data_IF_827743959856
#
_entry.id   IF_827743959856
#
_cell.length_a   1.000
_cell.length_b   1.000
_cell.length_c   1.000
_cell.angle_alpha   90.00
_cell.angle_beta   90.00
_cell.angle_gamma   90.00
#
_symmetry.space_group_name_H-M   'P 1'
#
loop_
_entity.id
_entity.type
_entity.pdbx_description
1 polymer ?
#
# COMPACT_ATOMS: atom_id res chain seq x y z
N UNK A 1 19.60 -16.54 35.66
CA UNK A 1 17.99 -15.91 35.58
C UNK A 1 18.37 -15.15 34.28
N UNK A 2 18.05 -15.34 33.28
CA UNK A 2 17.60 -13.95 32.13
C UNK A 2 16.35 -14.51 31.74
N UNK A 3 15.76 -13.38 32.02
CA UNK A 3 14.15 -12.77 31.81
C UNK A 3 14.28 -13.56 30.35
N UNK A 4 13.33 -14.33 29.93
CA UNK A 4 12.45 -14.47 29.09
C UNK A 4 11.90 -13.63 28.32
N UNK A 5 11.81 -12.74 27.30
CA UNK A 5 11.09 -12.33 26.60
C UNK A 5 11.03 -10.46 26.69
N UNK A 6 11.90 -9.73 26.46
CA UNK A 6 11.94 -8.31 25.86
C UNK A 6 12.38 -8.59 24.17
N UNK A 7 11.24 -9.29 23.81
CA UNK A 7 11.33 -8.62 22.41
C UNK A 7 11.74 -7.03 22.18
N UNK A 8 12.50 -6.98 20.98
CA UNK A 8 13.17 -5.79 20.83
C UNK A 8 12.00 -4.92 20.14
N UNK A 9 12.15 -3.78 20.91
CA UNK A 9 11.05 -2.96 20.70
C UNK A 9 10.46 -2.78 19.15
N UNK A 10 9.28 -3.37 18.93
CA UNK A 10 8.44 -3.64 17.98
C UNK A 10 8.53 -3.01 17.13
N UNK A 11 9.17 -3.84 16.06
CA UNK A 11 9.08 -2.86 14.60
C UNK A 11 7.84 -2.21 14.13
N UNK A 12 8.11 -0.61 13.76
CA UNK A 12 6.69 0.13 13.34
C UNK A 12 6.27 -0.89 11.84
N UNK A 13 5.03 -0.87 12.39
CA UNK A 13 4.40 -1.67 10.83
C UNK A 13 3.11 -1.30 10.33
N UNK A 14 2.94 -1.45 9.36
CA UNK A 14 1.30 -0.86 8.41
C UNK A 14 0.21 -1.90 8.52
N UNK A 15 -0.27 -1.98 8.60
CA UNK A 15 -1.73 -2.91 8.13
C UNK A 15 -2.88 -2.17 8.00
N UNK A 16 -3.09 -2.66 6.01
CA UNK A 16 -3.64 -1.74 5.68
C UNK A 16 -5.33 -3.12 5.41
N UNK A 17 -6.14 -2.20 5.28
CA UNK A 17 -7.76 -3.06 4.74
C UNK A 17 -8.20 -2.02 3.83
N UNK A 18 -8.54 -3.25 2.62
CA UNK A 18 -8.73 -2.65 1.22
C UNK A 18 -10.32 -2.35 1.14
N UNK A 19 -11.30 -2.48 2.00
CA UNK A 19 -13.13 -2.45 1.98
C UNK A 19 -13.17 -2.47 3.26
N UNK A 20 -14.56 -1.76 3.17
CA UNK A 20 -15.06 -1.49 4.15
C UNK A 20 -15.64 -2.75 5.52
N UNK A 21 -15.57 -4.12 4.61
CA UNK A 21 -15.86 -5.03 5.46
C UNK A 21 -14.41 -6.09 5.83
N UNK A 22 -13.28 -5.81 5.21
CA UNK A 22 -12.40 -5.86 5.87
C UNK A 22 -11.56 -5.02 6.87
N UNK A 23 -11.53 -3.34 7.12
CA UNK A 23 -12.04 -2.30 7.92
C UNK A 23 -12.60 -2.58 9.45
N UNK A 24 -13.96 -2.74 9.01
CA UNK A 24 -14.57 -3.73 10.40
C UNK A 24 -14.10 -4.64 10.80
N UNK A 25 -13.67 -5.96 9.87
CA UNK A 25 -12.64 -7.51 10.86
C UNK A 25 -11.80 -6.89 11.55
N UNK A 26 -10.93 -5.61 10.93
CA UNK A 26 -9.76 -5.56 11.31
C UNK A 26 -9.61 -4.87 12.90
N UNK A 27 -10.67 -3.89 13.05
CA UNK A 27 -11.73 -3.32 13.64
C UNK A 27 -11.83 -4.52 15.38
N UNK A 28 -12.27 -5.07 14.83
CA UNK A 28 -12.29 -5.76 15.84
C UNK A 28 -11.45 -6.73 16.35
N UNK A 29 -10.62 -7.26 15.53
CA UNK A 29 -9.18 -7.96 15.83
C UNK A 29 -8.66 -6.81 16.91
N UNK A 30 -8.79 -5.29 16.62
CA UNK A 30 -7.78 -4.38 17.84
C UNK A 30 -8.47 -4.02 18.92
N UNK A 31 -10.30 -4.11 19.07
CA UNK A 31 -10.55 -4.69 20.02
C UNK A 31 -10.73 -5.72 21.41
N UNK A 32 -10.16 -6.89 20.01
CA UNK A 32 -10.26 -8.06 21.01
C UNK A 32 -9.04 -8.61 21.80
N UNK A 33 -7.53 -7.82 21.15
CA UNK A 33 -6.35 -8.16 21.28
C UNK A 33 -5.87 -6.91 21.54
N UNK A 34 -4.87 -6.71 22.96
CA UNK A 34 -4.24 -5.44 22.94
C UNK A 34 -3.02 -5.42 21.91
N UNK A 35 -3.81 -4.55 20.96
CA UNK A 35 -2.66 -4.44 19.51
C UNK A 35 -1.50 -3.77 19.80
N UNK A 36 0.12 -4.57 19.70
CA UNK A 36 1.22 -3.75 19.80
C UNK A 36 0.96 -2.07 19.10
N UNK A 37 1.47 -0.96 20.51
CA UNK A 37 1.17 0.14 20.15
C UNK A 37 2.40 0.29 18.60
N UNK A 38 2.96 -0.47 18.32
CA UNK A 38 3.67 0.26 17.09
C UNK A 38 3.09 -0.49 15.48
N UNK A 39 1.79 -1.28 15.87
CA UNK A 39 0.84 -1.54 14.72
C UNK A 39 0.42 -0.21 14.25
N UNK A 40 0.02 0.01 13.29
CA UNK A 40 -0.52 1.72 12.16
C UNK A 40 -1.48 0.90 11.75
N UNK A 41 -2.75 0.99 11.98
CA UNK A 41 -4.19 0.93 10.85
C UNK A 41 -3.94 1.99 9.85
N UNK A 42 -4.13 0.95 8.58
CA UNK A 42 -4.24 1.95 7.26
C UNK A 42 -6.28 1.59 6.74
N UNK A 43 -6.29 2.37 5.95
CA UNK A 43 -7.70 2.17 5.30
C UNK A 43 -7.63 2.70 3.96
N UNK A 44 -7.79 1.91 3.22
CA UNK A 44 -8.81 2.65 1.71
C UNK A 44 -9.60 1.96 0.91
N UNK A 45 -9.97 2.14 -0.02
CA UNK A 45 -10.62 1.29 -0.87
C UNK A 45 -9.64 0.94 -2.39
N UNK A 46 -9.03 -0.43 -2.09
CA UNK A 46 -8.27 -0.89 -2.97
C UNK A 46 -9.00 -1.60 -4.24
N UNK A 47 -7.76 -0.80 -5.75
CA UNK A 47 -8.71 -1.07 -6.70
C UNK A 47 -9.37 -2.00 -6.83
N UNK A 48 -9.00 -3.20 -6.29
CA UNK A 48 -10.06 -4.99 -6.47
C UNK A 48 -10.62 -4.77 -5.99
N UNK A 49 -11.75 -3.78 -5.18
CA UNK A 49 -12.81 -3.59 -4.55
C UNK A 49 -13.85 -2.32 -5.06
N UNK A 50 -12.98 -1.77 -6.00
CA UNK A 50 -13.58 -0.09 -6.59
C UNK A 50 -14.94 -0.23 -7.62
N UNK A 51 -14.95 -1.72 -7.95
CA UNK A 51 -16.24 -2.21 -8.49
C UNK A 51 -17.68 -2.32 -7.86
N UNK A 52 -17.23 -2.99 -5.93
CA UNK A 52 -18.00 -3.21 -5.16
C UNK A 52 -18.25 -2.12 -4.34
N UNK A 53 -17.69 -1.12 -4.20
CA UNK A 53 -17.75 -0.56 -2.90
C UNK A 53 -17.48 1.49 -3.50
N UNK A 54 -18.25 1.78 -2.98
CA UNK A 54 -17.75 3.81 -3.23
C UNK A 54 -16.73 3.92 -2.34
N UNK A 55 -16.08 4.97 -2.84
CA UNK A 55 -14.46 6.06 -2.17
C UNK A 55 -15.45 6.07 -0.72
N UNK A 56 -16.26 7.05 -0.76
CA UNK A 56 -16.68 7.54 -0.15
C UNK A 56 -17.29 6.63 1.37
N UNK A 57 -17.88 4.97 1.27
CA UNK A 57 -17.67 4.51 1.83
C UNK A 57 -16.69 4.08 2.89
N UNK A 58 -15.18 4.29 2.81
CA UNK A 58 -14.47 4.38 3.64
C UNK A 58 -13.80 5.40 4.47
N UNK A 59 -14.39 6.48 4.05
CA UNK A 59 -13.95 8.09 4.45
C UNK A 59 -14.38 7.93 6.05
N UNK A 60 -14.90 7.79 6.90
CA UNK A 60 -15.01 7.04 8.35
C UNK A 60 -13.79 6.54 9.29
N UNK A 61 -13.33 5.53 7.94
CA UNK A 61 -12.28 4.69 8.30
C UNK A 61 -10.67 5.27 8.28
N UNK A 62 -10.80 6.21 7.20
CA UNK A 62 -9.80 6.88 6.41
C UNK A 62 -9.33 7.92 7.38
N UNK A 63 -10.93 8.94 8.07
CA UNK A 63 -10.66 9.70 9.37
C UNK A 63 -10.11 9.24 10.45
N UNK A 64 -11.05 8.22 11.20
CA UNK A 64 -9.93 7.90 11.98
C UNK A 64 -8.64 7.12 12.26
N UNK A 65 -8.35 6.85 11.38
CA UNK A 65 -7.03 5.92 11.33
C UNK A 65 -6.22 6.52 10.29
N UNK A 66 -4.51 6.76 10.84
CA UNK A 66 -3.72 8.04 10.48
C UNK A 66 -3.03 7.59 9.75
N UNK A 67 -3.32 6.52 9.03
CA UNK A 67 -2.74 6.23 7.59
C UNK A 67 -3.96 5.62 6.51
N UNK A 68 -3.73 6.39 5.06
CA UNK A 68 -4.80 5.81 4.51
C UNK A 68 -3.93 4.94 3.20
N UNK A 69 -4.62 3.83 3.02
CA UNK A 69 -4.22 2.84 2.11
C UNK A 69 -4.91 1.38 2.16
N UNK A 70 -4.71 0.27 1.38
CA UNK A 70 -4.11 0.53 0.16
C UNK A 70 -5.02 1.08 -1.09
N UNK A 71 -4.28 1.97 -1.62
CA UNK A 71 -5.09 3.00 -2.42
C UNK A 71 -4.49 3.17 -3.73
N UNK A 72 -5.15 2.99 -5.28
CA UNK A 72 -3.84 3.00 -6.13
C UNK A 72 -4.92 2.47 -7.48
N UNK A 73 -4.09 1.68 -8.86
CA UNK A 73 -4.53 0.96 -9.95
C UNK A 73 -3.53 0.16 -9.97
N UNK A 74 -4.02 -1.12 -10.38
CA UNK A 74 -3.83 -2.64 -10.90
C UNK A 74 -4.41 -2.64 -12.34
N UNK A 75 -3.81 -3.33 -13.02
CA UNK A 75 -4.13 -3.80 -14.44
C UNK A 75 -3.47 -4.75 -14.59
N UNK A 76 -2.97 -5.20 -13.83
CA UNK A 76 -1.71 -6.80 -13.95
C UNK A 76 -2.86 -8.20 -12.86
N UNK A 77 -2.84 -7.80 -11.73
CA UNK A 77 -4.04 -8.46 -11.22
C UNK A 77 -5.40 -8.35 -10.62
N UNK A 78 -5.78 -7.61 -11.35
CA UNK A 78 -7.27 -6.90 -11.08
C UNK A 78 -7.99 -6.73 -12.75
N UNK A 79 -9.65 -7.47 -12.84
CA UNK A 79 -9.91 -6.61 -14.12
C UNK A 79 -11.35 -6.17 -13.66
N UNK A 80 -11.12 -5.04 -12.63
CA UNK A 80 -11.78 -4.17 -12.31
C UNK A 80 -11.49 -2.97 -13.54
N UNK A 81 -12.44 -2.46 -14.49
CA UNK A 81 -11.96 -1.42 -15.60
C UNK A 81 -11.40 -0.39 -15.05
N UNK A 82 -9.83 0.06 -15.50
CA UNK A 82 -9.26 1.71 -15.19
C UNK A 82 -9.98 2.61 -14.63
N UNK A 83 -10.92 2.71 -15.49
CA UNK A 83 -11.68 4.23 -15.26
C UNK A 83 -12.77 3.79 -14.25
N UNK A 84 -12.88 3.07 -13.66
CA UNK A 84 -13.52 2.72 -11.74
C UNK A 84 -12.96 3.23 -10.89
N UNK A 85 -11.82 2.03 -11.19
CA UNK A 85 -10.41 2.17 -10.14
C UNK A 85 -9.91 3.65 -10.04
N UNK A 86 -9.74 4.02 -11.20
CA UNK A 86 -9.33 5.91 -11.18
C UNK A 86 -9.80 6.70 -10.42
N UNK A 87 -11.63 6.87 -10.62
CA UNK A 87 -12.85 7.41 -9.98
C UNK A 87 -12.66 7.08 -8.72
N UNK A 88 -12.25 6.02 -8.07
CA UNK A 88 -12.29 5.61 -7.00
C UNK A 88 -11.43 6.40 -6.50
N UNK A 89 -9.48 5.92 -6.92
CA UNK A 89 -8.46 6.35 -6.28
C UNK A 89 -8.31 7.80 -6.56
N UNK A 90 -8.93 8.69 -7.33
CA UNK A 90 -8.36 10.16 -7.49
C UNK A 90 -9.79 10.72 -6.50
N UNK A 91 -10.72 10.44 -5.69
CA UNK A 91 -11.77 10.47 -4.82
C UNK A 91 -11.08 10.44 -3.51
N UNK A 92 -10.22 9.31 -3.21
CA UNK A 92 -9.65 8.62 -1.96
C UNK A 92 -8.05 10.23 -1.99
N UNK A 93 -7.17 10.13 -2.75
CA UNK A 93 -6.56 11.54 -3.13
C UNK A 93 -6.79 12.75 -2.39
N UNK A 94 -7.96 13.36 -3.54
CA UNK A 94 -8.85 14.31 -2.66
C UNK A 94 -9.05 14.25 -1.06
N UNK A 95 -9.80 13.25 -0.80
CA UNK A 95 -9.93 12.99 0.62
C UNK A 95 -8.69 13.08 1.34
N UNK A 96 -7.49 12.21 0.63
CA UNK A 96 -6.46 12.60 1.67
C UNK A 96 -5.81 13.67 1.77
N UNK A 97 -5.19 14.58 0.85
CA UNK A 97 -5.02 16.06 0.77
C UNK A 97 -5.72 16.60 1.77
N UNK A 98 -7.07 16.58 1.83
CA UNK A 98 -7.91 17.74 2.59
C UNK A 98 -7.69 17.29 3.91
N UNK A 99 -7.56 15.86 3.89
CA UNK A 99 -7.12 15.37 5.70
C UNK A 99 -5.66 15.43 6.23
N UNK A 100 -4.56 16.08 5.15
CA UNK A 100 -3.56 15.69 5.24
C UNK A 100 -2.63 14.33 5.96
N UNK A 101 -3.52 13.43 5.14
CA UNK A 101 -2.95 12.32 5.95
C UNK A 101 -2.31 11.53 4.21
N UNK A 102 -0.82 10.80 5.52
CA UNK A 102 -0.14 9.76 4.25
C UNK A 102 -0.49 8.41 3.80
N UNK A 103 -0.48 8.40 2.25
CA UNK A 103 -1.04 7.14 1.76
C UNK A 103 0.25 6.17 1.30
N UNK A 104 -0.20 4.98 1.50
CA UNK A 104 0.42 3.81 0.92
C UNK A 104 -0.31 3.47 -0.33
N UNK A 105 0.38 3.67 -1.45
CA UNK A 105 0.23 3.00 -2.96
C UNK A 105 0.13 1.64 -3.11
N UNK A 106 -1.09 1.35 -3.98
CA UNK A 106 -0.64 0.07 -4.95
C UNK A 106 -0.68 0.34 -6.26
N UNK A 107 0.64 0.12 -6.51
CA UNK A 107 1.02 0.24 -8.05
C UNK A 107 1.18 -1.06 -8.99
N UNK A 108 0.14 -1.15 -10.20
CA UNK A 108 1.11 -2.59 -10.90
C UNK A 108 0.19 -2.59 -11.84
N UNK A 109 1.35 -2.47 -12.94
CA UNK A 109 1.43 -2.42 -14.58
C UNK A 109 0.50 -0.94 -14.65
N UNK A 110 0.84 0.05 -13.64
CA UNK A 110 0.08 1.51 -13.85
C UNK A 110 1.09 2.89 -12.84
N UNK A 111 2.69 2.09 -12.82
CA UNK A 111 3.33 3.19 -12.33
C UNK A 111 3.43 4.63 -12.92
N UNK A 112 3.64 4.59 -14.19
CA UNK A 112 3.48 5.90 -15.14
C UNK A 112 2.21 6.50 -14.59
N UNK A 113 1.01 6.01 -14.70
CA UNK A 113 0.25 7.06 -14.79
C UNK A 113 -0.33 7.29 -13.34
N UNK A 114 0.07 6.71 -12.52
CA UNK A 114 -0.14 6.66 -10.65
C UNK A 114 0.97 8.44 -10.69
N UNK A 115 1.91 8.15 -11.08
CA UNK A 115 3.31 8.76 -10.75
C UNK A 115 2.59 10.51 -11.45
N UNK A 116 2.18 10.53 -12.71
CA UNK A 116 1.14 11.38 -12.78
C UNK A 116 0.24 11.89 -12.69
N UNK A 117 -0.96 11.01 -11.72
CA UNK A 117 -1.71 11.59 -11.12
C UNK A 117 -1.17 12.51 -9.90
N UNK A 118 -0.63 11.64 -9.19
CA UNK A 118 0.32 12.65 -8.23
C UNK A 118 1.08 13.75 -8.26
N UNK A 119 1.14 14.11 -9.20
CA UNK A 119 1.26 15.83 -9.14
C UNK A 119 0.23 16.74 -8.86
N UNK A 120 -0.81 16.36 -9.19
CA UNK A 120 -2.20 16.90 -8.84
C UNK A 120 -2.41 17.09 -7.31
N UNK A 121 -2.17 16.16 -6.29
CA UNK A 121 -2.49 15.64 -5.30
C UNK A 121 -1.43 15.81 -4.33
N UNK A 122 -0.29 17.13 -4.10
CA UNK A 122 0.79 17.35 -3.12
C UNK A 122 0.30 16.49 -2.01
N UNK A 123 1.23 15.16 -1.86
CA UNK A 123 1.06 15.00 -0.36
C UNK A 123 2.20 13.83 0.33
N UNK A 124 2.17 13.11 0.97
CA UNK A 124 2.78 12.17 1.28
C UNK A 124 2.55 10.52 0.77
N UNK A 125 3.85 10.20 0.12
CA UNK A 125 2.91 8.74 -0.63
C UNK A 125 4.42 7.58 -0.06
N UNK A 126 3.68 6.49 0.11
CA UNK A 126 4.48 5.53 0.48
C UNK A 126 4.31 4.66 -1.07
N UNK A 127 5.18 4.07 -2.10
CA UNK A 127 4.95 3.34 -2.83
C UNK A 127 5.09 1.79 -2.47
N UNK A 128 3.54 1.14 -1.75
CA UNK A 128 4.10 -0.22 -1.73
C UNK A 128 4.47 -1.41 -2.45
N UNK A 129 5.43 -2.18 -2.42
CA UNK A 129 5.74 -2.85 -3.41
C UNK A 129 6.31 -2.75 -4.48
N UNK A 130 7.35 -1.85 -4.57
CA UNK A 130 7.63 -1.46 -5.98
C UNK A 130 8.51 -2.68 -6.65
N UNK A 131 7.72 -2.80 -7.83
CA UNK A 131 8.26 -3.90 -8.71
C UNK A 131 8.47 -3.74 -9.82
N UNK A 132 8.68 -2.44 -10.16
CA UNK A 132 8.56 -2.04 -11.66
C UNK A 132 10.12 -1.51 -11.85
N UNK A 133 10.57 -1.79 -13.27
CA UNK A 133 12.05 -1.48 -14.01
C UNK A 133 11.88 0.09 -13.91
N UNK A 134 10.67 0.55 -14.20
CA UNK A 134 11.18 1.91 -14.96
C UNK A 134 10.09 2.88 -14.08
N UNK A 135 9.91 3.98 -14.30
CA UNK A 135 9.65 5.03 -13.45
C UNK A 135 9.63 5.42 -11.82
N UNK A 136 10.91 4.94 -11.46
CA UNK A 136 11.44 5.22 -10.14
C UNK A 136 11.41 7.03 -10.21
N UNK A 137 12.25 6.98 -10.56
CA UNK A 137 12.64 8.76 -10.20
C UNK A 137 11.53 9.69 -10.48
N UNK A 138 10.67 9.37 -11.40
CA UNK A 138 9.19 9.96 -11.14
C UNK A 138 8.72 10.19 -9.47
N UNK A 139 8.66 9.00 -8.90
CA UNK A 139 8.30 8.98 -7.66
C UNK A 139 9.24 9.98 -6.40
N UNK A 140 10.15 8.94 -6.69
CA UNK A 140 11.67 10.11 -6.07
C UNK A 140 11.68 11.22 -6.32
N UNK A 141 11.48 11.64 -7.37
CA UNK A 141 11.42 13.65 -7.67
C UNK A 141 10.26 14.47 -7.03
N UNK A 142 8.97 13.66 -6.31
CA UNK A 142 8.17 13.89 -5.55
C UNK A 142 8.09 13.31 -3.88
N UNK A 143 9.24 13.06 -3.55
CA UNK A 143 9.60 12.61 -1.99
C UNK A 143 9.36 11.89 -1.35
N UNK A 144 8.50 10.76 -2.74
CA UNK A 144 7.60 9.10 -2.13
C UNK A 144 8.80 8.14 -1.36
N UNK A 145 8.32 7.51 -0.38
CA UNK A 145 8.54 6.16 0.16
C UNK A 145 8.66 5.35 -0.76
N UNK A 146 9.42 3.97 -0.84
CA UNK A 146 9.10 3.37 -1.25
C UNK A 146 9.68 1.85 -1.01
N UNK A 147 8.83 0.86 -0.70
CA UNK A 147 9.01 -0.39 0.20
C UNK A 147 9.03 -1.20 -1.14
N UNK A 148 10.13 -2.22 -0.75
CA UNK A 148 10.96 -3.44 -1.01
C UNK A 148 10.22 -4.70 -0.51
N UNK A 149 9.58 -5.46 -1.31
CA UNK A 149 9.33 -6.82 -0.80
C UNK A 149 10.18 -8.02 -0.87
N UNK A 150 9.49 -9.25 -0.65
CA UNK A 150 10.42 -10.59 -0.58
C UNK A 150 10.77 -10.82 -2.15
N UNK A 151 10.71 -10.45 -3.05
CA UNK A 151 10.62 -10.85 -4.37
C UNK A 151 12.43 -9.90 -4.95
N UNK A 152 13.04 -9.25 -4.01
CA UNK A 152 13.92 -8.34 -4.15
C UNK A 152 15.04 -9.78 -3.68
N UNK A 153 14.60 -10.99 -3.14
CA UNK A 153 15.80 -12.21 -3.53
C UNK A 153 16.42 -12.78 -5.32
N UNK A 154 14.98 -12.56 -6.37
CA UNK A 154 15.29 -12.91 -7.57
C UNK A 154 14.78 -11.93 -8.74
N UNK A 155 13.81 -11.33 -8.46
CA UNK A 155 13.83 -9.61 -9.30
C UNK A 155 14.73 -8.80 -9.06
N UNK A 156 15.64 -8.83 -10.77
CA UNK A 156 16.30 -7.63 -11.14
C UNK A 156 16.26 -6.27 -10.88
N UNK A 157 14.51 -5.71 -11.66
CA UNK A 157 14.31 -4.57 -11.28
C UNK A 157 13.89 -3.92 -9.87
N UNK A 158 13.20 -5.20 -8.84
CA UNK A 158 13.14 -4.62 -7.63
C UNK A 158 14.89 -4.34 -7.13
N UNK A 159 16.01 -5.02 -7.60
CA UNK A 159 17.23 -5.59 -6.61
C UNK A 159 17.70 -4.18 -6.83
N UNK A 160 17.53 -3.33 -8.58
CA UNK A 160 17.79 -2.08 -9.19
C UNK A 160 17.14 -0.94 -8.07
N UNK A 161 16.18 -1.04 -7.63
CA UNK A 161 15.25 -0.16 -7.48
C UNK A 161 15.42 0.19 -5.98
N UNK A 162 15.87 -0.94 -4.95
CA UNK A 162 16.37 -1.30 -3.72
C UNK A 162 17.68 -0.37 -3.45
N UNK A 163 18.71 -0.34 -4.81
CA UNK A 163 20.08 -0.16 -5.24
C UNK A 163 19.91 2.02 -5.20
N UNK A 164 18.67 2.37 -5.73
CA UNK A 164 18.43 3.61 -6.13
C UNK A 164 17.90 4.04 -5.00
N UNK A 165 16.94 3.70 -4.52
CA UNK A 165 15.79 4.40 -3.64
C UNK A 165 16.88 4.78 -2.21
N UNK A 166 17.26 6.39 -2.24
CA UNK A 166 17.74 6.96 -0.74
C UNK A 166 17.35 6.06 0.77
N UNK A 167 18.83 5.76 1.17
CA UNK A 167 18.18 5.03 2.79
C UNK A 167 17.17 5.71 3.58
N UNK A 168 17.17 6.93 3.73
CA UNK A 168 15.81 7.63 4.43
C UNK A 168 14.50 7.66 3.87
N UNK A 169 14.45 6.96 2.62
CA UNK A 169 13.30 6.70 1.77
C UNK A 169 12.74 5.22 1.63
N UNK A 170 13.89 4.61 1.88
CA UNK A 170 13.40 2.96 1.64
C UNK A 170 12.97 2.03 3.22
N UNK A 171 11.67 1.83 2.89
CA UNK A 171 11.45 0.54 3.16
C UNK A 171 11.20 -0.87 2.99
N UNK A 172 11.36 -1.30 4.04
CA UNK A 172 11.25 -3.05 3.71
C UNK A 172 9.74 -3.64 3.98
N UNK A 173 8.93 -4.62 3.48
CA UNK A 173 7.70 -5.33 3.65
C UNK A 173 7.89 -6.34 3.51
N UNK A 174 7.03 -7.45 4.28
CA UNK A 174 6.70 -9.01 4.06
C UNK A 174 5.86 -9.34 2.87
N UNK A 175 4.85 -8.43 2.54
CA UNK A 175 3.83 -8.66 1.80
C UNK A 175 2.55 -9.38 1.90
N UNK A 176 2.28 -9.83 2.76
CA UNK A 176 1.34 -10.76 3.19
C UNK A 176 0.13 -10.17 3.37
N UNK A 177 -0.69 -10.19 2.45
CA UNK A 177 -1.60 -10.08 1.80
C UNK A 177 -2.83 -11.71 1.74
N UNK A 178 -3.80 -11.63 2.00
CA UNK A 178 -4.75 -13.05 2.29
C UNK A 178 -4.93 -12.81 0.33
N UNK A 179 -4.89 -12.12 -0.40
CA UNK A 179 -4.58 -12.94 -2.16
C UNK A 179 -3.59 -12.91 -2.20
N UNK A 180 -2.21 -12.95 -1.76
CA UNK A 180 -1.10 -13.62 -2.28
C UNK A 180 -1.28 -14.98 -3.07
N UNK A 181 -1.86 -15.87 -2.67
CA UNK A 181 -1.56 -17.07 -3.11
C UNK A 181 -2.07 -17.41 -4.70
N UNK A 182 -2.71 -15.97 -4.91
CA UNK A 182 -3.32 -16.01 -6.37
C UNK A 182 -2.25 -15.65 -7.30
N UNK A 183 -1.44 -14.14 -6.71
CA UNK A 183 -0.16 -14.22 -7.37
C UNK A 183 0.72 -14.63 -7.78
N UNK A 184 1.06 -15.68 -6.70
CA UNK A 184 2.51 -16.49 -6.73
C UNK A 184 2.12 -18.07 -7.92
N UNK A 185 1.09 -18.10 -7.37
CA UNK A 185 0.75 -19.17 -9.10
C UNK A 185 0.57 -18.41 -10.69
N UNK A 186 0.26 -17.25 -10.29
CA UNK A 186 0.43 -17.12 -11.64
C UNK A 186 1.46 -16.83 -12.23
N UNK A 187 2.88 -16.17 -11.15
CA UNK A 187 3.80 -15.59 -11.81
C UNK A 187 4.81 -16.94 -11.86
N UNK A 188 4.55 -18.31 -11.14
CA UNK A 188 4.98 -19.45 -11.11
C UNK A 188 4.72 -20.46 -12.91
N UNK A 189 3.67 -19.71 -13.48
CA UNK A 189 3.51 -20.15 -15.00
C UNK A 189 3.77 -18.89 -15.83
N UNK A 190 5.01 -18.28 -15.65
CA UNK A 190 5.72 -17.60 -16.51
C UNK A 190 7.40 -17.63 -16.45
N UNK A 191 7.64 -18.52 -15.88
CA UNK A 191 8.95 -19.15 -16.92
C UNK A 191 9.03 -20.36 -17.26
#
# INVERSE_FOLDING_TARGET
>A
GGNPGTHPDGIPSVICAGSPKETEQLKRLFNRFEVHPVIIPAAGLHPWNSDKYRAEEMFPFMEEWPVMGEIGLDSLWCDVPLNVQKEAFECQLDFAVKKRKPVVLHTKEQEAEIAGILRRYPNRYLVHWYSCGQHLEEYLDQDCYVSIGPDVVWNPAVQEAARQVPEDRLLIETGWSWGCEMGWRKEKSMV
#
